data_IF_717634059442
#
_entry.id   IF_717634059442
#
_cell.length_a   1.000
_cell.length_b   1.000
_cell.length_c   1.000
_cell.angle_alpha   90.00
_cell.angle_beta   90.00
_cell.angle_gamma   90.00
#
_symmetry.space_group_name_H-M   'P 1'
#
loop_
_entity.id
_entity.type
_entity.pdbx_description
1 polymer ?
#
# COMPACT_ATOMS: atom_id res chain seq x y z
N UNK A 1 8.89 -16.01 8.76
CA UNK A 1 8.50 -15.87 7.25
C UNK A 1 8.26 -14.28 7.36
N UNK A 2 9.19 -13.02 7.29
CA UNK A 2 9.46 -11.74 7.22
C UNK A 2 8.96 -11.32 5.02
N UNK A 3 8.68 -10.61 4.81
CA UNK A 3 9.54 -9.53 3.45
C UNK A 3 9.63 -10.49 2.45
N UNK A 4 8.06 -11.02 1.81
CA UNK A 4 7.93 -11.21 0.19
C UNK A 4 6.90 -10.26 -0.42
N UNK A 5 6.21 -9.71 0.20
CA UNK A 5 5.18 -8.71 -0.11
C UNK A 5 5.54 -7.77 -0.77
N UNK A 6 6.72 -7.31 -0.15
CA UNK A 6 7.31 -5.63 -0.13
C UNK A 6 8.02 -5.67 -1.31
N UNK A 7 8.61 -6.80 -1.99
CA UNK A 7 9.69 -7.12 -3.03
C UNK A 7 8.44 -7.00 -4.15
N UNK A 8 7.28 -7.93 -4.25
CA UNK A 8 6.49 -7.99 -4.54
C UNK A 8 5.70 -6.38 -5.48
N UNK A 9 5.54 -5.58 -4.46
CA UNK A 9 4.75 -4.24 -4.83
C UNK A 9 6.42 -3.10 -5.37
N UNK A 10 7.43 -3.88 -5.37
CA UNK A 10 8.35 -2.83 -5.87
C UNK A 10 8.35 -3.35 -6.84
N UNK A 11 8.16 -4.71 -7.34
CA UNK A 11 8.19 -5.01 -8.94
C UNK A 11 6.68 -4.87 -9.74
N UNK A 12 5.80 -4.53 -9.18
CA UNK A 12 4.75 -3.99 -9.76
C UNK A 12 4.78 -2.56 -10.50
N UNK A 13 3.95 -2.53 -11.47
CA UNK A 13 4.14 -1.31 -12.23
C UNK A 13 3.33 0.26 -11.29
N UNK A 14 3.25 1.20 -11.66
CA UNK A 14 2.08 2.04 -10.78
C UNK A 14 1.21 2.10 -10.81
N UNK A 15 0.35 1.79 -12.07
CA UNK A 15 -0.66 1.39 -12.22
C UNK A 15 -1.21 0.62 -11.32
N UNK A 16 -0.66 -0.78 -11.70
CA UNK A 16 -0.59 -1.92 -10.50
C UNK A 16 -1.01 -1.79 -9.02
N UNK A 17 -0.02 -1.16 -8.61
CA UNK A 17 0.46 -0.23 -7.37
C UNK A 17 -1.04 0.31 -7.48
N UNK A 18 -1.84 1.06 -7.77
CA UNK A 18 -2.95 2.38 -7.49
C UNK A 18 -4.24 1.46 -7.60
N UNK A 19 -3.81 -0.21 -8.24
CA UNK A 19 -5.37 -0.93 -8.52
C UNK A 19 -5.20 -1.75 -7.06
N UNK A 20 -3.78 -2.24 -6.87
CA UNK A 20 -3.91 -2.77 -5.28
C UNK A 20 -4.26 -2.09 -4.43
N UNK A 21 -4.19 -1.22 -4.31
CA UNK A 21 -4.02 0.25 -3.40
C UNK A 21 -5.89 0.23 -2.64
N UNK A 22 -6.39 0.23 -4.28
CA UNK A 22 -7.87 0.63 -4.44
C UNK A 22 -8.42 -0.75 -3.72
N UNK A 23 -7.51 -1.86 -4.14
CA UNK A 23 -8.48 -2.97 -3.41
C UNK A 23 -8.41 -3.29 -1.86
N UNK A 24 -7.55 -3.03 -1.37
CA UNK A 24 -7.05 -3.02 -0.09
C UNK A 24 -7.57 -2.09 1.05
N UNK A 25 -7.61 -0.79 0.48
CA UNK A 25 -8.54 0.16 0.78
C UNK A 25 -10.45 -0.43 0.86
N UNK A 26 -10.79 -1.08 -0.49
CA UNK A 26 -12.21 -1.45 -0.24
C UNK A 26 -12.30 -2.65 0.99
N UNK A 27 -11.20 -3.02 1.01
CA UNK A 27 -11.54 -4.36 2.36
C UNK A 27 -11.39 -4.03 3.47
N UNK A 28 -10.25 -2.89 3.51
CA UNK A 28 -10.34 -2.13 5.04
C UNK A 28 -11.44 -1.69 5.82
N UNK A 29 -12.30 -1.02 4.77
CA UNK A 29 -13.33 0.00 4.18
C UNK A 29 -14.61 -1.31 5.28
N UNK A 30 -14.30 -2.62 4.25
CA UNK A 30 -15.32 -3.95 4.82
C UNK A 30 -15.20 -4.21 6.18
N UNK A 31 -13.59 -4.21 6.05
CA UNK A 31 -13.52 -4.91 7.92
C UNK A 31 -13.74 -3.82 9.33
N UNK A 32 -13.96 -2.66 8.48
CA UNK A 32 -14.25 -1.75 9.49
C UNK A 32 -15.87 -1.84 9.55
N UNK A 33 -16.66 -1.94 8.45
CA UNK A 33 -18.05 -2.01 8.70
C UNK A 33 -18.38 -2.94 9.17
N UNK A 34 -17.75 -4.35 9.18
CA UNK A 34 -17.89 -5.82 9.96
C UNK A 34 -17.65 -5.48 11.32
N UNK A 35 -16.50 -4.99 11.75
CA UNK A 35 -15.82 -4.52 12.98
C UNK A 35 -16.34 -3.76 14.32
N UNK A 36 -17.87 -3.23 13.17
CA UNK A 36 -18.89 -1.76 14.41
C UNK A 36 -19.84 -2.43 14.39
N UNK A 37 -20.13 -3.45 13.42
CA UNK A 37 -21.93 -4.43 13.61
C UNK A 37 -21.55 -5.40 14.10
N UNK A 38 -20.37 -6.49 14.19
CA UNK A 38 -20.26 -7.86 14.72
C UNK A 38 -19.06 -7.16 15.68
N UNK A 39 -18.79 -8.86 16.54
CA UNK A 39 -17.21 -8.88 16.83
C UNK A 39 -16.71 -9.43 16.02
N UNK A 40 -15.29 -8.46 15.39
CA UNK A 40 -14.57 -9.13 14.24
C UNK A 40 -13.70 -10.29 14.54
N UNK A 41 -13.76 -11.30 14.31
CA UNK A 41 -13.11 -12.54 14.46
C UNK A 41 -11.86 -12.80 14.26
N UNK A 42 -11.39 -11.74 13.39
CA UNK A 42 -9.69 -11.81 12.84
C UNK A 42 -9.27 -10.08 13.15
N UNK A 43 -9.36 -9.58 13.76
CA UNK A 43 -9.12 -7.84 14.35
C UNK A 43 -7.38 -7.73 13.49
N UNK A 44 -6.89 -8.64 13.92
CA UNK A 44 -5.35 -8.61 13.18
C UNK A 44 -5.71 -8.09 11.31
N UNK A 45 -6.14 -8.74 10.63
CA UNK A 45 -6.36 -8.13 9.57
C UNK A 45 -6.49 -6.80 9.23
N UNK A 46 -7.23 -6.05 10.03
CA UNK A 46 -7.24 -4.48 9.91
C UNK A 46 -5.95 -4.18 10.04
N UNK A 47 -5.30 -4.85 11.05
CA UNK A 47 -4.18 -4.41 11.27
C UNK A 47 -2.44 -4.71 9.65
N UNK A 48 -3.23 -5.41 9.29
CA UNK A 48 -2.31 -6.05 8.31
C UNK A 48 -2.80 -5.51 7.04
N UNK A 49 -4.09 -5.32 6.59
CA UNK A 49 -4.71 -4.35 5.65
C UNK A 49 -4.06 -2.85 5.35
N UNK A 50 -3.82 -2.51 6.97
CA UNK A 50 -3.06 -0.61 7.32
C UNK A 50 -1.76 -0.82 6.90
N UNK A 51 -0.96 -1.76 7.17
CA UNK A 51 0.23 -2.10 6.79
C UNK A 51 0.69 -2.22 5.55
N UNK A 52 -0.12 -2.83 4.76
CA UNK A 52 -0.40 -3.01 2.98
C UNK A 52 -0.01 -2.08 2.52
N UNK A 53 -1.86 -0.57 3.20
CA UNK A 53 -1.57 0.00 2.39
C UNK A 53 -0.20 1.31 2.68
N UNK A 54 0.33 1.09 3.48
CA UNK A 54 1.16 1.91 4.12
C UNK A 54 2.71 1.73 3.02
N UNK A 55 2.46 0.61 2.96
CA UNK A 55 3.76 -0.12 2.52
C UNK A 55 3.35 0.33 1.08
N UNK A 56 2.56 0.52 0.19
CA UNK A 56 2.56 0.71 -1.28
C UNK A 56 2.43 1.95 -1.35
N UNK A 57 2.03 3.03 -0.41
CA UNK A 57 2.01 5.23 -0.47
C UNK A 57 3.70 5.06 -0.46
N UNK A 58 4.63 4.05 0.69
CA UNK A 58 5.73 4.66 0.41
C UNK A 58 6.61 4.09 -0.68
N UNK A 59 6.39 3.30 -1.25
CA UNK A 59 7.18 2.76 -2.34
C UNK A 59 6.40 3.99 -3.62
N UNK A 60 5.18 4.39 -3.99
CA UNK A 60 4.66 5.23 -4.59
C UNK A 60 5.45 6.67 -4.69
N UNK A 61 5.76 7.38 -3.10
CA UNK A 61 6.49 8.36 -2.65
C UNK A 61 8.04 8.35 -2.97
N UNK A 62 8.59 6.89 -2.53
CA UNK A 62 10.08 6.60 -3.08
C UNK A 62 10.20 6.77 -4.34
N UNK A 63 9.31 6.30 -5.34
CA UNK A 63 9.34 6.55 -6.61
C UNK A 63 9.40 8.05 -7.15
N UNK A 64 7.96 9.02 -6.72
CA UNK A 64 8.07 10.23 -6.74
C UNK A 64 9.27 11.18 -6.64
N UNK A 65 9.97 10.70 -5.37
CA UNK A 65 10.70 11.39 -5.11
C UNK A 65 12.50 11.26 -5.65
N UNK A 66 12.42 9.59 -6.16
CA UNK A 66 13.58 10.00 -7.46
C UNK A 66 13.22 10.39 -8.62
N UNK A 67 12.33 10.54 -9.00
CA UNK A 67 11.69 10.92 -10.25
C UNK A 67 11.90 12.65 -10.08
N UNK A 68 12.27 13.12 -9.14
CA UNK A 68 12.30 14.77 -8.75
C UNK A 68 13.71 14.79 -8.86
N UNK A 69 14.38 14.16 -7.86
CA UNK A 69 16.15 14.04 -7.74
C UNK A 69 16.43 13.85 -9.54
N UNK A 70 15.74 13.31 -10.21
CA UNK A 70 16.51 12.97 -11.58
C UNK A 70 16.33 14.64 -12.46
N UNK A 71 15.07 15.32 -12.12
CA UNK A 71 14.52 16.44 -13.34
C UNK A 71 15.81 17.41 -12.56
N UNK A 72 16.02 17.59 -11.27
CA UNK A 72 16.73 18.12 -10.96
C UNK A 72 18.70 18.04 -11.08
N UNK A 73 19.03 17.17 -11.21
CA UNK A 73 20.31 16.83 -11.77
C UNK A 73 20.35 17.18 -13.13
N UNK A 74 19.98 17.23 -14.26
CA UNK A 74 19.62 17.50 -15.55
C UNK A 74 19.55 19.12 -15.54
N UNK A 75 18.89 19.93 -14.66
CA UNK A 75 19.50 21.64 -14.93
C UNK A 75 20.27 22.12 -14.32
N UNK A 76 21.74 21.75 -13.92
CA UNK A 76 22.79 22.28 -13.49
C UNK A 76 24.10 21.67 -14.86
#
# INVERSE_FOLDING_TARGET
MKSTKLAEYREQTDEQLALSLREIQKNLFHLRFQSATERLETPSEIRKAKREVARILTIQRERQLAAQQQTATKGK
#
